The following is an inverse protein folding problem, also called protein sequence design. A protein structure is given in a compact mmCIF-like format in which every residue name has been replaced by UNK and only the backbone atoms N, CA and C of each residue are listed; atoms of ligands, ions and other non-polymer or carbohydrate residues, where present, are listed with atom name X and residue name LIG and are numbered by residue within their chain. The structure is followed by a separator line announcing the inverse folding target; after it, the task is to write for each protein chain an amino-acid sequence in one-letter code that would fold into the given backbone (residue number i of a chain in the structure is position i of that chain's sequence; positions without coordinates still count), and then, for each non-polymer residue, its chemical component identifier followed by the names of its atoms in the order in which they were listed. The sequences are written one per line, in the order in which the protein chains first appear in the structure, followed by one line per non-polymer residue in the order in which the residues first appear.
data_IF_324845758854
#
_entry.id   IF_324845758854
#
_cell.length_a   1.000
_cell.length_b   1.000
_cell.length_c   1.000
_cell.angle_alpha   90.00
_cell.angle_beta   90.00
_cell.angle_gamma   90.00
#
_symmetry.space_group_name_H-M   'P 1'
#
loop_
_entity.id
_entity.type
_entity.pdbx_description
1 polymer ?
#
# COMPACT_ATOMS: atom_id res chain seq x y z
N UNK A 1 3.80 18.98 16.15
CA UNK A 1 3.94 18.88 17.55
C UNK A 1 3.20 17.68 17.49
N UNK A 2 2.71 16.91 18.78
CA UNK A 2 2.67 15.38 18.82
C UNK A 2 1.26 15.64 18.46
N UNK A 3 0.49 16.71 19.18
CA UNK A 3 -0.90 16.77 19.19
C UNK A 3 -1.58 16.85 17.57
N UNK A 4 -0.52 17.94 16.45
CA UNK A 4 -0.87 17.54 15.42
C UNK A 4 -1.18 16.26 14.63
N UNK A 5 0.09 15.79 14.78
CA UNK A 5 0.30 14.39 14.50
C UNK A 5 -1.13 13.11 14.58
N UNK A 6 -1.31 13.40 16.32
CA UNK A 6 -2.55 12.75 16.19
C UNK A 6 -4.11 12.99 15.80
N UNK A 7 -4.15 14.39 15.15
CA UNK A 7 -5.19 15.09 14.48
C UNK A 7 -5.25 14.54 13.14
N UNK A 8 -3.91 14.54 12.25
CA UNK A 8 -3.77 13.97 11.10
C UNK A 8 -4.10 12.47 10.86
N UNK A 9 -3.36 11.31 12.10
CA UNK A 9 -4.23 10.51 12.42
C UNK A 9 -5.66 9.97 11.76
N UNK A 10 -6.03 10.96 13.02
CA UNK A 10 -7.48 10.90 13.01
C UNK A 10 -7.80 11.22 11.71
N UNK A 11 -7.71 12.11 10.75
CA UNK A 11 -8.10 12.56 9.97
C UNK A 11 -8.13 11.48 8.51
N UNK A 12 -6.83 10.77 8.64
CA UNK A 12 -6.45 9.52 7.88
C UNK A 12 -7.38 8.10 8.41
N UNK A 13 -7.80 8.36 9.32
CA UNK A 13 -8.94 7.30 10.08
C UNK A 13 -10.45 7.21 8.75
N UNK A 14 -10.25 8.35 8.06
CA UNK A 14 -11.83 8.73 7.44
C UNK A 14 -11.66 8.27 6.21
N UNK A 15 -10.34 7.98 5.55
CA UNK A 15 -10.51 7.18 4.28
C UNK A 15 -10.68 5.98 4.57
N UNK A 16 -11.16 5.17 3.09
CA UNK A 16 -11.79 3.71 2.65
C UNK A 16 -10.47 3.04 3.32
N UNK A 17 -10.43 1.87 4.06
CA UNK A 17 -9.28 0.67 4.26
C UNK A 17 -10.07 -0.71 3.48
N UNK A 18 -9.11 -1.44 3.01
CA UNK A 18 -8.90 -2.25 2.68
C UNK A 18 -8.59 -3.43 3.47
N UNK A 19 -9.19 -4.30 4.43
CA UNK A 19 -8.75 -5.86 4.73
C UNK A 19 -7.65 -6.53 3.56
N UNK A 20 -7.27 -6.99 4.00
CA UNK A 20 -6.14 -8.00 3.80
C UNK A 20 -6.63 -9.21 3.50
N UNK A 21 -6.46 -10.00 2.84
CA UNK A 21 -6.76 -11.41 2.25
C UNK A 21 -6.00 -12.23 2.26
N UNK A 22 -6.02 -13.84 1.98
CA UNK A 22 -4.93 -14.54 2.15
C UNK A 22 -4.13 -14.72 0.69
N UNK A 23 -4.87 -13.98 -0.32
CA UNK A 23 -5.10 -14.16 -1.73
C UNK A 23 -3.73 -12.88 -2.02
N UNK A 24 -4.17 -11.59 -1.26
CA UNK A 24 -3.49 -10.74 -0.94
C UNK A 24 -1.67 -11.12 -0.68
N UNK A 25 -1.64 -11.91 0.69
CA UNK A 25 -0.57 -12.42 1.14
C UNK A 25 0.02 -12.84 0.48
N UNK A 26 -0.33 -13.76 -0.52
CA UNK A 26 0.31 -14.79 -1.52
C UNK A 26 0.81 -13.70 -2.49
N UNK A 27 0.20 -13.11 -3.25
CA UNK A 27 0.72 -12.20 -4.17
C UNK A 27 1.79 -11.23 -3.65
N UNK A 28 1.87 -10.48 -2.68
CA UNK A 28 2.75 -9.63 -1.90
C UNK A 28 3.88 -10.73 -2.05
N UNK A 29 3.99 -12.27 -1.25
CA UNK A 29 4.96 -12.89 -1.09
C UNK A 29 5.57 -13.43 -2.59
N UNK A 30 4.91 -13.38 -3.79
CA UNK A 30 5.45 -13.21 -4.87
C UNK A 30 6.56 -11.86 -5.66
N UNK A 31 5.17 -10.75 -5.55
CA UNK A 31 5.74 -9.75 -5.81
C UNK A 31 7.05 -9.03 -5.41
N UNK A 32 7.60 -9.37 -3.80
CA UNK A 32 8.57 -9.44 -3.21
C UNK A 32 10.29 -9.86 -4.00
N UNK A 33 9.86 -10.72 -4.71
CA UNK A 33 11.26 -11.27 -5.48
C UNK A 33 10.78 -10.20 -6.71
N UNK A 34 9.95 -10.18 -7.29
CA UNK A 34 9.78 -9.90 -8.97
C UNK A 34 10.41 -8.41 -8.66
N UNK A 35 9.70 -7.54 -7.89
CA UNK A 35 9.93 -6.12 -7.92
C UNK A 35 10.93 -5.53 -7.25
N UNK A 36 11.56 -6.73 -6.38
CA UNK A 36 12.96 -6.71 -5.73
C UNK A 36 12.36 -5.68 -4.33
N UNK A 37 11.44 -5.43 -3.46
CA UNK A 37 10.56 -4.79 -2.57
C UNK A 37 10.40 -5.15 -1.25
N UNK A 38 10.10 -4.32 -0.41
CA UNK A 38 9.86 -5.63 0.77
C UNK A 38 8.43 -5.81 0.62
N UNK A 39 8.08 -6.72 1.84
CA UNK A 39 7.13 -7.56 1.69
C UNK A 39 5.61 -6.21 1.85
N UNK A 40 6.24 -6.02 2.56
CA UNK A 40 4.73 -4.81 3.09
C UNK A 40 4.76 -3.59 1.91
N UNK A 41 5.55 -2.99 1.09
CA UNK A 41 5.54 -2.43 0.20
C UNK A 41 4.39 -3.11 -1.13
N UNK A 42 4.92 -4.67 -1.20
CA UNK A 42 4.37 -5.63 -2.02
C UNK A 42 2.72 -5.51 -1.44
N UNK A 43 2.73 -5.98 -0.44
CA UNK A 43 1.09 -5.71 0.19
C UNK A 43 0.16 -4.59 -0.30
N UNK A 44 1.32 -3.78 -0.16
CA UNK A 44 0.40 -2.54 -0.39
C UNK A 44 0.19 -2.09 -2.25
N UNK A 45 1.10 -2.57 -2.66
CA UNK A 45 0.70 -3.06 -4.31
C UNK A 45 -0.57 -4.39 -4.85
N UNK A 46 -0.67 -4.89 -4.17
CA UNK A 46 -1.85 -5.93 -4.17
C UNK A 46 -3.06 -5.64 -3.34
N UNK A 47 -3.17 -4.41 -1.89
CA UNK A 47 -4.09 -3.64 -1.75
C UNK A 47 -4.51 -2.97 -3.26
N UNK A 48 -3.66 -2.05 -3.61
CA UNK A 48 -4.32 -1.11 -4.59
C UNK A 48 -4.73 -1.94 -5.97
N UNK A 49 -4.26 -2.94 -6.43
CA UNK A 49 -4.50 -3.61 -7.48
C UNK A 49 -6.26 -4.71 -6.89
N UNK A 50 -6.48 -4.55 -5.60
CA UNK A 50 -7.52 -5.13 -5.50
C UNK A 50 -9.11 -3.76 -5.12
N UNK A 51 -8.18 -2.19 -5.02
CA UNK A 51 -9.11 -1.68 -4.79
C UNK A 51 -9.88 -0.95 -6.36
N UNK A 52 -9.23 -1.55 -7.46
CA UNK A 52 -9.55 -0.98 -8.56
C UNK A 52 -8.65 0.36 -8.60
N UNK A 53 -7.51 0.95 -8.00
CA UNK A 53 -7.27 2.23 -7.75
C UNK A 53 -6.73 2.11 -9.29
N UNK A 54 -6.25 3.33 -10.44
CA UNK A 54 -5.37 3.50 -11.55
C UNK A 54 -3.66 3.87 -10.92
N UNK A 55 -3.81 4.43 -9.09
CA UNK A 55 -2.29 5.22 -9.12
C UNK A 55 -1.91 4.98 -7.57
N UNK A 56 -0.91 4.80 -7.37
CA UNK A 56 -0.85 4.56 -5.86
C UNK A 56 0.39 5.97 -5.98
N UNK A 57 0.27 6.87 -4.82
CA UNK A 57 1.16 7.98 -4.05
C UNK A 57 1.74 7.07 -3.35
N UNK A 58 3.47 6.96 -3.59
CA UNK A 58 4.28 5.79 -2.52
C UNK A 58 5.36 6.52 -2.54
N UNK A 59 6.85 6.96 -1.68
CA UNK A 59 7.90 6.89 -1.78
C UNK A 59 8.78 5.74 -2.22
N UNK A 60 8.49 4.61 -2.10
CA UNK A 60 8.71 3.28 -1.97
C UNK A 60 9.21 2.90 -3.30
N UNK A 61 8.61 3.41 -4.06
CA UNK A 61 8.87 3.06 -5.78
C UNK A 61 9.49 3.73 -6.52
N UNK A 62 9.22 3.55 -7.59
CA UNK A 62 10.12 4.28 -9.05
C UNK A 62 9.13 5.11 -9.08
N UNK A 63 9.38 7.04 -9.24
CA UNK A 63 8.58 7.42 -9.79
C UNK A 63 8.26 6.93 -11.30
N UNK A 64 6.68 7.30 -11.36
CA UNK A 64 6.30 6.82 -12.90
C UNK A 64 6.45 5.04 -13.05
N UNK A 65 6.45 4.25 -12.09
CA UNK A 65 6.37 3.12 -12.45
C UNK A 65 5.17 2.47 -12.80
N UNK A 66 5.08 1.14 -13.51
CA UNK A 66 3.72 0.70 -13.90
C UNK A 66 3.63 -0.50 -13.77
N UNK A 67 3.23 -1.61 -12.91
CA UNK A 67 3.06 -2.50 -12.29
C UNK A 67 1.36 -3.54 -13.10
#
# INVERSE_FOLDING_TARGET
SEQQAREMVGYFATFRTLSEDVGMVLGAARRTGELSISFWDALIVEAVLRSGADRLFTEDLQHGQVI
#
